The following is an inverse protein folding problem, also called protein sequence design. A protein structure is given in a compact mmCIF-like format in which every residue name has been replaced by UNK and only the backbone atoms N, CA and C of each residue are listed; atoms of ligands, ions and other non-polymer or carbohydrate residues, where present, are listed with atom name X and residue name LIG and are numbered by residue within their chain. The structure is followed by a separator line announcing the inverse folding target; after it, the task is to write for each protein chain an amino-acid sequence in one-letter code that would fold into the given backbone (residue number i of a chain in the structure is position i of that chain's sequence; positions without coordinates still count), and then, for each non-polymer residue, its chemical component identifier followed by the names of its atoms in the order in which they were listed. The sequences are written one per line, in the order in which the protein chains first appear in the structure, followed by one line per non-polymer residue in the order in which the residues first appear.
data_IF_200397869861
#
_entry.id   IF_200397869861
#
_cell.length_a   1.000
_cell.length_b   1.000
_cell.length_c   1.000
_cell.angle_alpha   90.00
_cell.angle_beta   90.00
_cell.angle_gamma   90.00
#
_symmetry.space_group_name_H-M   'P 1'
#
loop_
_entity.id
_entity.type
_entity.pdbx_description
1 polymer ?
#
# COMPACT_ATOMS: atom_id res chain seq x y z
N UNK A 1 11.42 -23.82 -31.03
CA UNK A 1 11.73 -22.30 -30.51
C UNK A 1 10.65 -22.63 -28.96
N UNK A 2 11.28 -22.51 -28.05
CA UNK A 2 11.34 -22.29 -26.80
C UNK A 2 10.59 -21.11 -26.06
N UNK A 3 8.94 -21.61 -26.08
CA UNK A 3 8.24 -19.79 -25.81
C UNK A 3 8.27 -20.40 -23.76
N UNK A 4 9.13 -19.52 -23.93
CA UNK A 4 9.50 -19.22 -22.04
C UNK A 4 10.29 -17.85 -22.17
N UNK A 5 9.48 -16.78 -22.31
CA UNK A 5 10.39 -15.45 -21.70
C UNK A 5 9.65 -14.91 -19.60
N UNK A 6 10.07 -15.58 -18.85
CA UNK A 6 9.33 -15.83 -17.54
C UNK A 6 10.87 -14.60 -16.94
N UNK A 7 12.27 -14.74 -17.50
CA UNK A 7 13.21 -14.22 -17.10
C UNK A 7 12.64 -12.68 -16.93
N UNK A 8 12.06 -11.76 -17.63
CA UNK A 8 12.17 -10.67 -17.63
C UNK A 8 11.23 -10.50 -15.93
N UNK A 9 10.10 -10.90 -16.59
CA UNK A 9 9.01 -11.03 -14.81
C UNK A 9 9.63 -11.30 -13.70
N UNK A 10 10.63 -12.57 -13.66
CA UNK A 10 10.75 -12.92 -12.15
C UNK A 10 12.06 -11.96 -12.00
N UNK A 11 12.84 -11.09 -12.64
CA UNK A 11 14.17 -10.19 -12.63
C UNK A 11 12.71 -9.18 -11.75
N UNK A 12 11.76 -8.24 -12.98
CA UNK A 12 11.31 -7.27 -12.54
C UNK A 12 10.30 -7.59 -11.03
N UNK A 13 10.10 -9.59 -10.93
CA UNK A 13 9.12 -9.03 -9.60
C UNK A 13 10.22 -9.34 -8.28
N UNK A 14 11.37 -9.91 -8.45
CA UNK A 14 12.27 -9.63 -7.40
C UNK A 14 13.11 -8.76 -7.01
N UNK A 15 13.13 -7.55 -7.61
CA UNK A 15 13.74 -6.44 -8.13
C UNK A 15 12.73 -5.82 -7.27
N UNK A 16 11.57 -5.30 -7.51
CA UNK A 16 9.98 -4.82 -6.99
C UNK A 16 9.91 -5.20 -5.31
N UNK A 17 10.07 -7.24 -5.14
CA UNK A 17 10.05 -7.75 -3.93
C UNK A 17 10.97 -7.00 -2.56
N UNK A 18 12.45 -6.69 -3.69
CA UNK A 18 13.95 -6.60 -2.50
C UNK A 18 13.66 -4.80 -1.69
N UNK A 19 13.12 -3.87 -2.94
CA UNK A 19 12.86 -2.91 -3.11
C UNK A 19 11.91 -2.72 -1.59
N UNK A 20 10.65 -3.06 -2.05
CA UNK A 20 9.37 -3.09 -0.93
C UNK A 20 9.54 -3.93 0.59
N UNK A 21 10.19 -4.77 0.08
CA UNK A 21 10.87 -5.19 1.45
C UNK A 21 11.88 -4.38 2.36
N UNK A 22 12.40 -3.10 2.31
CA UNK A 22 13.02 -2.61 2.66
C UNK A 22 12.32 -1.30 3.11
N UNK A 23 11.21 -1.06 2.23
CA UNK A 23 10.09 0.39 2.02
C UNK A 23 9.13 0.34 3.23
N UNK A 24 8.39 -1.03 3.15
CA UNK A 24 7.36 -1.51 4.02
C UNK A 24 7.74 -2.49 5.29
N UNK A 25 8.57 -2.25 5.67
CA UNK A 25 9.53 -2.51 7.17
C UNK A 25 9.91 -1.27 7.38
N UNK A 26 10.47 -0.58 6.98
CA UNK A 26 10.70 0.70 7.34
C UNK A 26 9.00 2.08 7.47
N UNK A 27 8.16 1.77 6.94
CA UNK A 27 7.17 2.39 7.18
C UNK A 27 6.72 2.09 8.04
N UNK A 28 6.07 0.26 8.65
CA UNK A 28 5.34 -0.15 10.27
C UNK A 28 6.15 0.50 10.92
N UNK A 29 7.77 1.10 11.23
CA UNK A 29 8.57 1.74 12.13
C UNK A 29 8.04 2.93 11.81
N UNK A 30 7.94 3.39 11.06
CA UNK A 30 8.20 5.21 11.03
C UNK A 30 7.18 5.92 12.44
N UNK A 31 5.58 5.36 12.58
CA UNK A 31 5.26 5.78 13.88
C UNK A 31 6.08 5.73 15.36
N UNK A 32 6.90 4.87 15.27
CA UNK A 32 7.59 4.04 16.30
C UNK A 32 8.83 4.58 16.72
N UNK A 33 9.09 4.89 15.55
CA UNK A 33 10.87 5.11 15.37
C UNK A 33 11.00 6.77 15.25
N UNK A 34 10.40 7.27 14.82
CA UNK A 34 10.49 8.78 14.27
C UNK A 34 9.42 8.97 14.90
N UNK A 35 9.35 9.20 16.30
CA UNK A 35 8.09 9.86 16.77
C UNK A 35 7.66 11.07 17.74
N UNK A 36 8.85 11.72 17.45
CA UNK A 36 9.61 13.37 18.24
C UNK A 36 8.66 14.05 17.14
N UNK A 37 7.54 14.53 17.85
CA UNK A 37 6.05 15.54 17.29
C UNK A 37 5.55 14.90 16.03
N UNK A 38 5.61 13.94 15.59
CA UNK A 38 5.13 12.88 14.50
C UNK A 38 5.93 12.96 13.42
N UNK A 39 7.47 12.91 13.28
CA UNK A 39 7.79 13.71 12.25
C UNK A 39 7.82 12.19 11.08
N UNK A 40 7.84 10.84 11.85
CA UNK A 40 7.72 9.98 10.91
C UNK A 40 6.27 9.80 10.35
N UNK A 41 5.05 9.86 11.03
CA UNK A 41 4.16 9.50 10.53
C UNK A 41 3.59 11.14 9.23
N UNK A 42 4.36 12.44 9.80
CA UNK A 42 4.34 13.60 8.87
C UNK A 42 4.69 13.00 7.77
N UNK A 43 6.25 12.29 7.60
CA UNK A 43 6.97 11.98 6.48
C UNK A 43 6.06 11.04 5.93
N UNK A 44 5.54 10.04 6.46
CA UNK A 44 4.67 8.98 5.49
C UNK A 44 3.33 9.82 4.57
N UNK A 45 2.28 10.45 5.59
CA UNK A 45 1.47 11.63 4.57
C UNK A 45 2.39 12.42 3.91
N UNK A 46 3.54 13.08 3.55
CA UNK A 46 3.65 13.93 2.84
C UNK A 46 4.04 13.25 1.33
N UNK A 47 4.48 11.69 1.80
CA UNK A 47 4.98 11.08 0.59
C UNK A 47 4.15 10.22 -0.06
N UNK A 48 2.62 10.34 0.79
CA UNK A 48 1.39 9.88 0.02
C UNK A 48 0.57 10.85 -0.63
N UNK A 49 1.01 12.09 -0.04
CA UNK A 49 0.60 13.04 -0.93
C UNK A 49 1.07 13.12 -2.20
N UNK A 50 2.47 13.14 -2.18
CA UNK A 50 3.28 14.05 -3.57
C UNK A 50 3.36 12.02 -4.26
N UNK A 51 3.11 10.85 -3.81
CA UNK A 51 2.85 10.22 -4.63
C UNK A 51 1.06 10.00 -5.52
N UNK A 52 0.38 10.50 -4.85
CA UNK A 52 -1.17 10.93 -5.34
C UNK A 52 -0.94 12.03 -6.35
N UNK A 53 -0.24 12.78 -6.46
CA UNK A 53 -0.03 14.19 -7.58
C UNK A 53 0.41 13.29 -8.33
N UNK A 54 2.01 13.01 -8.21
CA UNK A 54 3.08 11.93 -9.19
C UNK A 54 1.80 10.80 -9.95
N UNK A 55 1.20 10.18 -9.55
CA UNK A 55 0.15 8.94 -10.20
C UNK A 55 -0.53 9.56 -11.49
N UNK A 56 -1.20 10.59 -11.52
CA UNK A 56 -1.43 11.34 -12.60
C UNK A 56 -0.70 12.05 -13.69
N UNK A 57 0.41 11.97 -12.72
CA UNK A 57 1.37 13.30 -13.98
C UNK A 57 2.68 13.07 -14.91
N UNK A 58 3.54 12.28 -13.65
CA UNK A 58 4.61 11.92 -14.75
C UNK A 58 4.78 10.48 -14.76
N UNK A 59 3.52 9.94 -14.57
CA UNK A 59 4.19 8.12 -15.52
C UNK A 59 4.39 8.51 -17.38
N UNK A 60 3.31 9.25 -17.82
CA UNK A 60 3.21 9.31 -19.17
C UNK A 60 4.83 9.72 -19.83
N UNK A 61 5.26 11.19 -18.92
CA UNK A 61 6.14 11.56 -19.38
C UNK A 61 7.40 10.95 -18.97
N UNK A 62 7.60 10.27 -18.28
CA UNK A 62 9.19 9.35 -18.15
C UNK A 62 8.97 8.39 -18.60
N UNK A 63 7.71 7.52 -18.86
CA UNK A 63 7.87 6.16 -19.51
C UNK A 63 8.26 7.02 -21.23
N UNK A 64 7.47 7.58 -21.87
CA UNK A 64 7.65 8.50 -22.91
C UNK A 64 9.48 9.19 -23.14
N UNK A 65 10.36 9.83 -22.41
CA UNK A 65 11.61 10.44 -22.47
C UNK A 65 12.53 8.70 -22.58
N UNK A 66 12.29 8.37 -21.29
CA UNK A 66 13.70 7.63 -21.13
C UNK A 66 12.99 5.87 -21.16
N UNK A 67 11.67 5.70 -21.42
CA UNK A 67 11.72 4.44 -21.00
C UNK A 67 11.24 3.19 -20.26
N UNK A 68 10.44 2.59 -19.88
CA UNK A 68 10.07 1.39 -18.60
C UNK A 68 11.06 1.36 -18.18
N UNK A 69 12.47 0.60 -18.68
CA UNK A 69 13.22 0.05 -17.43
C UNK A 69 13.85 1.23 -16.85
N UNK A 70 14.11 2.45 -17.63
CA UNK A 70 14.89 3.13 -16.83
C UNK A 70 13.90 4.57 -16.15
N UNK A 71 12.72 4.43 -16.19
CA UNK A 71 11.83 4.71 -15.30
C UNK A 71 11.82 3.91 -13.99
N UNK A 72 11.58 2.95 -14.37
CA UNK A 72 11.51 1.98 -12.76
C UNK A 72 13.16 2.01 -11.52
N UNK A 73 14.11 2.38 -12.39
CA UNK A 73 15.17 2.17 -12.01
C UNK A 73 15.68 3.90 -11.40
N UNK A 74 15.05 4.75 -11.81
CA UNK A 74 15.07 6.14 -11.46
C UNK A 74 14.23 6.21 -10.35
N UNK A 75 13.06 5.49 -9.95
CA UNK A 75 11.79 5.50 -8.89
C UNK A 75 12.42 4.62 -7.89
N UNK A 76 13.51 3.62 -8.58
CA UNK A 76 13.61 2.97 -7.52
C UNK A 76 14.61 3.73 -6.68
N UNK A 77 15.57 4.47 -7.33
CA UNK A 77 16.62 5.19 -6.72
C UNK A 77 16.16 6.44 -5.60
N UNK A 78 15.03 6.85 -5.90
CA UNK A 78 13.80 7.86 -4.70
C UNK A 78 13.77 7.29 -4.08
N UNK A 79 13.47 5.92 -3.91
CA UNK A 79 12.92 4.83 -2.59
C UNK A 79 14.14 4.43 -1.70
N UNK A 80 15.44 3.96 -2.24
CA UNK A 80 16.63 4.34 -1.33
C UNK A 80 16.76 5.74 -0.58
N UNK A 81 16.65 6.96 -1.46
CA UNK A 81 17.13 8.10 -0.79
C UNK A 81 16.15 8.61 0.52
N UNK A 82 15.19 7.56 0.53
CA UNK A 82 14.12 7.49 1.74
C UNK A 82 14.82 7.16 2.90
N UNK A 83 15.39 5.29 2.24
CA UNK A 83 16.20 5.04 3.72
C UNK A 83 17.42 5.76 4.02
N UNK A 84 18.24 6.33 2.91
CA UNK A 84 19.31 7.02 3.41
C UNK A 84 19.04 7.78 4.19
N UNK A 85 18.26 8.80 4.24
CA UNK A 85 17.47 9.88 4.81
C UNK A 85 17.06 9.44 6.43
N UNK A 86 16.79 8.83 6.29
CA UNK A 86 16.64 7.64 7.87
C UNK A 86 17.94 7.53 9.10
N UNK A 87 18.93 7.56 8.59
CA UNK A 87 20.16 7.29 9.09
C UNK A 87 20.55 8.84 10.04
N UNK A 88 19.74 9.94 9.44
CA UNK A 88 19.97 11.09 9.94
C UNK A 88 18.72 11.81 9.98
N UNK A 89 17.45 11.58 10.89
CA UNK A 89 16.35 11.87 10.44
C UNK A 89 16.21 13.61 11.06
N UNK A 90 15.48 14.19 10.48
CA UNK A 90 15.19 16.02 10.46
C UNK A 90 13.79 16.00 10.19
N UNK A 91 13.45 17.14 10.08
CA UNK A 91 12.44 17.61 9.34
C UNK A 91 13.02 17.70 7.99
N UNK A 92 13.84 18.94 7.36
CA UNK A 92 14.27 18.71 6.21
C UNK A 92 14.50 17.24 5.82
N UNK A 93 15.43 16.60 6.52
CA UNK A 93 15.83 15.20 5.59
C UNK A 93 14.72 14.60 4.89
N UNK A 94 13.68 14.07 6.24
CA UNK A 94 12.39 13.21 5.99
C UNK A 94 12.08 13.76 5.38
N UNK A 95 11.07 15.12 4.92
CA UNK A 95 10.32 15.95 4.07
C UNK A 95 10.78 15.29 2.85
N UNK A 96 12.04 16.24 2.03
CA UNK A 96 12.35 15.96 1.49
C UNK A 96 12.74 14.43 0.49
N UNK A 97 13.13 13.86 1.31
CA UNK A 97 12.94 12.12 1.04
C UNK A 97 11.29 11.71 0.34
N UNK A 98 10.48 11.78 1.49
CA UNK A 98 9.05 11.84 1.54
C UNK A 98 8.61 12.36 -0.20
N UNK A 99 8.94 13.26 -0.24
CA UNK A 99 8.38 14.06 -1.69
C UNK A 99 8.99 13.12 -2.48
N UNK A 100 10.75 12.86 -2.55
CA UNK A 100 10.95 11.90 -3.59
C UNK A 100 10.65 10.92 -4.35
N UNK A 101 10.58 9.99 -2.78
CA UNK A 101 9.68 8.56 -3.14
C UNK A 101 8.56 8.54 -3.53
N UNK A 102 7.63 9.92 -3.24
CA UNK A 102 6.47 9.93 -4.04
C UNK A 102 6.43 10.08 -5.04
N UNK A 103 7.20 11.55 -5.69
CA UNK A 103 7.28 11.67 -7.29
C UNK A 103 7.83 10.47 -7.68
N UNK A 104 8.66 9.49 -7.41
CA UNK A 104 8.89 7.80 -7.97
C UNK A 104 7.86 7.01 -8.22
N UNK A 105 7.08 7.14 -6.72
CA UNK A 105 6.03 6.03 -6.77
C UNK A 105 5.20 5.71 -7.73
N UNK A 106 4.34 6.67 -8.09
CA UNK A 106 3.80 6.43 -9.38
C UNK A 106 4.17 6.27 -10.76
N UNK A 107 5.31 6.86 -11.27
CA UNK A 107 5.69 6.47 -12.22
C UNK A 107 6.24 4.94 -11.86
N UNK A 108 6.48 4.43 -10.77
CA UNK A 108 7.40 3.20 -10.86
C UNK A 108 6.00 2.13 -10.82
N UNK A 109 5.14 1.77 -10.64
CA UNK A 109 3.73 1.29 -10.54
C UNK A 109 3.34 1.66 -11.91
N UNK A 110 3.57 2.52 -12.95
CA UNK A 110 3.00 2.62 -13.78
C UNK A 110 3.87 1.81 -15.25
N UNK A 111 5.07 2.09 -15.00
CA UNK A 111 6.19 2.04 -16.00
C UNK A 111 6.29 0.01 -15.86
N UNK A 112 6.19 -0.22 -14.25
CA UNK A 112 5.81 -1.90 -14.25
C UNK A 112 4.43 -2.48 -15.15
N UNK A 113 3.49 -1.96 -14.93
CA UNK A 113 2.45 -2.49 -15.29
C UNK A 113 2.29 -2.38 -16.81
N UNK A 114 2.87 -1.28 -17.46
CA UNK A 114 3.43 -0.99 -18.96
C UNK A 114 4.13 -2.48 -19.20
N UNK A 115 5.48 -2.47 -18.61
CA UNK A 115 6.44 -3.15 -18.90
C UNK A 115 5.91 -4.44 -18.78
N UNK A 116 5.14 -5.31 -18.25
CA UNK A 116 4.50 -6.75 -18.08
C UNK A 116 3.41 -6.67 -19.04
N UNK A 117 2.94 -5.32 -19.59
CA UNK A 117 1.46 -5.41 -20.12
C UNK A 117 2.48 -6.13 -21.76
N UNK A 118 3.63 -5.16 -22.00
CA UNK A 118 4.29 -5.49 -23.38
C UNK A 118 5.06 -6.39 -23.70
N UNK A 119 5.47 -7.01 -22.71
CA UNK A 119 5.97 -8.16 -22.52
C UNK A 119 5.61 -9.08 -22.78
N UNK A 120 4.03 -9.31 -22.44
CA UNK A 120 3.17 -10.38 -22.41
C UNK A 120 2.42 -10.35 -23.63
N UNK A 121 2.30 -9.18 -24.36
CA UNK A 121 1.21 -8.76 -25.56
C UNK A 121 2.28 -9.55 -26.47
N UNK A 122 3.95 -9.23 -26.53
CA UNK A 122 4.84 -10.20 -27.19
C UNK A 122 5.53 -11.42 -27.49
N UNK A 123 5.02 -11.62 -25.95
CA UNK A 123 4.91 -13.20 -26.04
C UNK A 123 3.82 -13.85 -26.64
N UNK A 124 2.59 -13.26 -26.04
CA UNK A 124 1.48 -14.29 -26.59
C UNK A 124 1.50 -14.02 -28.65
N UNK A 125 1.71 -13.03 -28.74
CA UNK A 125 1.77 -12.59 -30.20
C UNK A 125 2.88 -14.07 -30.92
N UNK A 126 4.48 -14.13 -30.34
CA UNK A 126 4.96 -15.31 -30.86
C UNK A 126 4.66 -16.45 -30.35
N UNK A 127 4.06 -16.58 -30.03
CA UNK A 127 3.20 -17.96 -28.88
C UNK A 127 1.82 -18.13 -29.78
N UNK A 128 0.96 -17.55 -30.41
CA UNK A 128 -0.50 -17.62 -30.42
C UNK A 128 -1.30 -17.95 -29.50
N UNK A 129 -1.10 -17.45 -28.58
CA UNK A 129 -1.96 -17.07 -27.15
C UNK A 129 -2.77 -15.77 -27.56
N UNK A 130 -3.53 -15.98 -26.71
CA UNK A 130 -4.44 -14.42 -26.02
C UNK A 130 -3.58 -14.10 -25.48
N UNK A 131 -3.82 -12.75 -25.77
CA UNK A 131 -2.47 -11.64 -25.12
C UNK A 131 -3.15 -11.61 -23.56
N UNK A 132 -4.54 -11.24 -23.12
CA UNK A 132 -5.30 -10.85 -22.20
C UNK A 132 -4.96 -11.94 -21.48
N UNK A 133 -5.33 -13.69 -21.71
CA UNK A 133 -4.36 -14.51 -20.60
C UNK A 133 -3.05 -14.61 -19.90
N UNK A 134 -2.09 -14.09 -20.91
CA UNK A 134 -0.48 -14.11 -20.86
C UNK A 134 -0.68 -13.00 -19.67
N UNK A 135 -1.14 -11.98 -20.13
CA UNK A 135 -0.48 -10.58 -19.13
C UNK A 135 -1.42 -11.24 -17.60
N UNK A 136 -2.57 -11.38 -17.94
CA UNK A 136 -2.94 -11.88 -16.30
C UNK A 136 -2.59 -12.90 -15.76
N UNK A 137 -1.85 -13.84 -16.29
CA UNK A 137 -0.95 -14.45 -16.00
C UNK A 137 0.43 -14.04 -15.17
N UNK A 138 0.95 -13.47 -15.57
CA UNK A 138 2.20 -12.42 -15.29
C UNK A 138 1.94 -11.36 -14.58
N UNK A 139 0.53 -10.66 -14.34
CA UNK A 139 0.66 -10.02 -13.22
C UNK A 139 0.20 -11.07 -11.95
N UNK A 140 -0.16 -11.54 -12.44
CA UNK A 140 -0.53 -12.45 -10.52
C UNK A 140 1.26 -13.66 -10.49
N UNK A 141 1.62 -14.12 -11.36
CA UNK A 141 2.86 -14.54 -10.91
C UNK A 141 3.85 -13.22 -10.18
N UNK A 142 3.73 -12.00 -10.41
CA UNK A 142 4.13 -10.51 -10.06
C UNK A 142 3.85 -10.25 -8.45
N UNK A 143 2.65 -10.28 -8.67
CA UNK A 143 1.58 -10.25 -7.20
C UNK A 143 1.95 -11.14 -6.17
N UNK A 144 2.32 -12.27 -6.88
CA UNK A 144 2.16 -13.66 -5.52
C UNK A 144 3.90 -13.15 -4.69
N UNK A 145 4.66 -12.90 -5.95
CA UNK A 145 5.88 -12.69 -5.45
C UNK A 145 6.36 -11.58 -4.68
N UNK A 146 5.52 -10.47 -5.15
CA UNK A 146 5.54 -8.56 -4.48
C UNK A 146 4.86 -8.78 -2.96
N UNK A 147 3.96 -9.44 -3.04
CA UNK A 147 3.16 -9.60 -1.49
C UNK A 147 3.95 -9.80 -0.51
N UNK A 148 5.09 -10.50 -0.83
CA UNK A 148 5.84 -11.29 0.20
C UNK A 148 6.56 -10.29 0.94
N UNK A 149 6.77 -9.27 0.47
CA UNK A 149 7.94 -7.97 1.03
C UNK A 149 7.11 -7.83 2.31
N UNK A 150 5.80 -7.45 2.90
CA UNK A 150 5.13 -6.98 3.86
C UNK A 150 6.05 -8.48 4.86
N UNK A 151 5.90 -9.44 4.47
CA UNK A 151 6.52 -10.61 5.23
C UNK A 151 8.33 -10.36 5.89
N UNK A 152 8.84 -9.99 4.73
CA UNK A 152 10.49 -10.39 4.77
C UNK A 152 10.90 -9.04 5.43
N UNK A 153 10.44 -7.53 5.34
CA UNK A 153 10.52 -6.10 5.82
C UNK A 153 10.61 -6.33 6.92
N UNK A 154 9.24 -6.94 7.47
CA UNK A 154 8.86 -6.94 9.06
C UNK A 154 9.72 -7.80 10.00
N UNK A 155 9.99 -9.17 9.48
CA UNK A 155 11.07 -9.96 9.49
C UNK A 155 12.63 -9.82 10.02
N UNK A 156 12.90 -9.22 8.96
CA UNK A 156 14.30 -8.11 9.48
C UNK A 156 14.36 -7.00 10.24
N UNK A 157 13.64 -6.22 10.75
CA UNK A 157 13.29 -5.21 11.47
C UNK A 157 12.78 -6.09 13.17
N UNK A 158 12.16 -6.87 13.12
CA UNK A 158 11.94 -8.02 14.34
C UNK A 158 13.43 -8.52 14.77
N UNK A 159 14.20 -9.41 13.76
CA UNK A 159 15.24 -9.97 13.79
C UNK A 159 16.61 -9.15 14.42
N UNK A 160 16.45 -8.00 13.90
CA UNK A 160 17.43 -7.08 14.38
C UNK A 160 17.28 -6.51 15.56
N UNK A 161 15.90 -6.18 16.15
CA UNK A 161 15.48 -5.50 17.27
C UNK A 161 15.64 -7.17 18.56
N UNK A 162 15.59 -8.07 17.86
CA UNK A 162 15.65 -9.28 19.14
C UNK A 162 17.11 -9.67 19.21
N UNK A 163 18.04 -9.46 18.66
CA UNK A 163 19.48 -9.99 18.45
C UNK A 163 20.39 -9.39 18.70
N UNK A 164 19.88 -7.79 19.20
CA UNK A 164 20.95 -6.73 19.06
C UNK A 164 20.46 -6.55 20.82
N UNK A 165 21.78 -6.90 21.36
CA UNK A 165 21.82 -6.80 23.21
C UNK A 165 21.55 -5.08 23.96
N UNK A 166 21.23 -4.96 24.75
CA UNK A 166 21.00 -3.66 25.32
C UNK A 166 20.36 -2.43 24.44
N UNK A 167 18.93 -3.24 23.42
CA UNK A 167 18.86 -2.15 22.26
C UNK A 167 17.53 -0.81 23.06
N UNK A 168 17.64 -0.77 24.27
CA UNK A 168 16.91 -0.07 24.96
C UNK A 168 15.41 -0.12 24.54
N UNK A 169 14.42 -1.28 24.18
CA UNK A 169 13.68 -1.60 23.45
C UNK A 169 12.47 -2.07 24.82
N UNK A 170 12.52 -1.53 26.10
CA UNK A 170 11.65 -1.67 26.82
C UNK A 170 10.10 -1.14 26.66
N UNK A 171 9.17 -1.60 26.55
CA UNK A 171 7.56 -0.76 26.12
C UNK A 171 7.78 0.26 27.49
N UNK A 172 7.47 1.40 26.74
CA UNK A 172 7.53 3.24 27.61
C UNK A 172 6.65 2.83 28.78
N UNK A 173 7.09 3.16 29.92
CA UNK A 173 6.00 3.04 31.26
C UNK A 173 4.72 4.63 30.54
N UNK A 174 3.96 4.04 29.54
CA UNK A 174 2.83 4.97 28.93
C UNK A 174 1.76 4.72 29.87
N UNK A 175 0.82 4.92 30.75
CA UNK A 175 0.06 4.69 31.39
C UNK A 175 -1.40 4.53 30.65
N UNK A 176 -1.42 4.98 29.55
CA UNK A 176 -2.78 4.93 28.54
C UNK A 176 -1.84 4.41 27.24
N UNK A 177 -2.80 3.11 26.77
CA UNK A 177 -2.64 2.29 25.40
C UNK A 177 -3.81 2.39 25.10
N UNK A 178 -3.51 1.57 23.73
CA UNK A 178 -5.02 1.64 22.76
C UNK A 178 -5.91 2.58 22.29
N UNK A 179 -7.67 2.63 22.50
CA UNK A 179 -8.27 3.67 22.01
C UNK A 179 -8.22 4.86 22.82
N UNK A 180 -7.50 5.21 24.14
CA UNK A 180 -7.31 6.04 24.74
C UNK A 180 -6.29 6.71 24.83
N UNK A 181 -5.23 6.27 23.88
CA UNK A 181 -3.59 7.44 23.11
C UNK A 181 -4.33 8.38 22.25
N UNK A 182 -3.81 9.41 23.03
CA UNK A 182 -3.98 11.27 22.85
C UNK A 182 -2.58 11.65 22.76
N UNK A 183 -2.57 12.84 21.45
CA UNK A 183 -1.13 13.57 21.45
C UNK A 183 -0.79 14.47 22.79
N UNK A 184 0.08 14.41 22.76
CA UNK A 184 0.49 14.98 24.46
C UNK A 184 0.08 16.62 24.70
N UNK A 185 -0.46 17.33 23.60
CA UNK A 185 -0.72 18.84 23.77
C UNK A 185 -2.01 18.82 24.74
N UNK A 186 -2.95 17.40 24.71
CA UNK A 186 -4.06 17.33 25.50
C UNK A 186 -3.77 16.63 27.03
N UNK A 187 -2.47 16.51 27.65
CA UNK A 187 -1.96 15.95 28.26
C UNK A 187 -0.58 16.42 29.11
N UNK A 188 -0.89 17.57 29.30
CA UNK A 188 0.81 18.27 30.57
C UNK A 188 0.90 16.77 31.37
N UNK A 189 2.29 16.44 30.79
CA UNK A 189 3.24 15.95 31.88
C UNK A 189 3.69 14.89 31.44
N UNK A 190 5.54 15.43 30.94
CA UNK A 190 6.40 14.89 30.72
C UNK A 190 7.49 14.57 29.47
N UNK A 191 8.43 15.65 29.76
CA UNK A 191 9.59 15.46 28.75
C UNK A 191 10.01 14.12 28.99
N UNK A 192 9.88 13.27 28.66
CA UNK A 192 9.89 11.76 27.94
C UNK A 192 11.10 11.16 26.78
N UNK A 193 12.37 11.95 26.79
CA UNK A 193 13.65 11.25 25.54
C UNK A 193 13.05 9.81 25.88
N UNK A 194 12.52 8.82 26.07
CA UNK A 194 12.63 7.34 26.64
C UNK A 194 11.71 6.82 25.32
N UNK A 195 12.79 6.09 24.30
CA UNK A 195 11.98 5.15 23.38
C UNK A 195 12.85 4.79 22.26
N UNK A 196 13.99 5.77 21.81
CA UNK A 196 14.53 5.58 20.63
C UNK A 196 15.44 4.50 20.83
N UNK A 197 15.32 3.65 19.83
CA UNK A 197 16.26 2.43 19.90
C UNK A 197 17.71 2.42 20.01
N UNK A 198 19.07 1.90 20.29
CA UNK A 198 20.42 2.11 20.23
C UNK A 198 20.72 2.61 19.19
N UNK A 199 21.74 3.20 19.10
CA UNK A 199 22.00 4.02 16.97
C UNK A 199 22.64 2.32 16.93
N UNK A 200 23.36 1.73 17.02
CA UNK A 200 23.84 0.49 16.93
C UNK A 200 22.60 -0.64 16.06
N UNK A 201 21.18 -0.28 17.02
CA UNK A 201 20.14 -1.13 15.61
C UNK A 201 19.71 -0.58 14.91
N UNK A 202 19.65 1.00 15.10
CA UNK A 202 19.42 1.86 13.80
C UNK A 202 20.09 1.62 12.96
N UNK A 203 21.17 1.34 13.10
CA UNK A 203 22.16 1.42 11.88
C UNK A 203 21.81 0.31 11.25
N UNK A 204 22.03 -0.84 11.83
CA UNK A 204 22.23 -2.13 11.40
C UNK A 204 20.60 -2.08 10.62
N UNK A 205 19.80 -1.91 11.00
CA UNK A 205 18.06 -1.93 10.66
C UNK A 205 18.64 -1.70 8.81
N UNK A 206 18.50 -0.08 9.49
CA UNK A 206 18.76 0.73 7.73
C UNK A 206 19.94 0.44 7.00
N UNK A 207 20.82 -0.22 7.33
CA UNK A 207 21.92 -0.44 6.57
C UNK A 207 20.98 -1.88 5.57
N UNK A 208 20.61 -2.92 6.71
CA UNK A 208 20.18 -4.05 5.72
C UNK A 208 18.83 -3.56 4.67
N UNK A 209 18.77 -2.42 4.93
CA UNK A 209 17.03 -2.12 3.97
C UNK A 209 17.80 -0.98 3.30
N UNK A 210 19.01 -0.28 3.25
CA UNK A 210 19.17 0.42 2.08
C UNK A 210 20.30 -0.64 1.22
N UNK A 211 20.77 -1.83 1.80
CA UNK A 211 21.29 -2.98 0.84
C UNK A 211 20.71 -3.58 0.50
N UNK A 212 19.50 -3.81 1.04
CA UNK A 212 18.36 -4.38 -0.10
C UNK A 212 17.79 -3.86 -1.46
N UNK A 213 17.67 -2.60 -0.84
CA UNK A 213 17.73 -1.56 -2.03
C UNK A 213 18.38 -1.03 -3.48
N UNK A 214 19.52 -0.96 -2.89
CA UNK A 214 20.70 -1.62 -3.79
C UNK A 214 20.77 -2.35 -4.52
N UNK A 215 20.59 -3.90 -3.98
CA UNK A 215 20.50 -5.25 -4.60
C UNK A 215 19.43 -5.25 -5.80
N UNK A 216 18.32 -4.00 -5.52
CA UNK A 216 17.45 -4.54 -6.07
C UNK A 216 17.34 -3.72 -7.11
N UNK A 217 17.92 -2.14 -7.25
CA UNK A 217 18.45 -1.61 -8.41
C UNK A 217 19.39 -2.34 -9.55
N UNK A 218 21.03 -3.08 -8.65
CA UNK A 218 22.20 -3.40 -9.15
C UNK A 218 21.04 -4.94 -10.35
N UNK A 219 20.12 -5.38 -9.58
CA UNK A 219 19.26 -6.56 -10.21
C UNK A 219 18.79 -6.63 -11.61
N UNK A 220 17.73 -5.16 -11.36
CA UNK A 220 17.10 -4.67 -12.36
C UNK A 220 17.78 -3.66 -13.51
N UNK A 221 19.22 -3.13 -12.83
CA UNK A 221 20.13 -2.19 -13.92
C UNK A 221 20.58 -3.92 -15.22
N UNK A 222 21.34 -4.72 -14.08
CA UNK A 222 21.64 -5.71 -14.81
C UNK A 222 20.69 -7.03 -15.42
N UNK A 223 19.45 -6.93 -14.96
CA UNK A 223 19.54 -8.67 -15.77
C UNK A 223 17.93 -7.81 -16.46
N UNK A 224 17.05 -6.82 -16.27
CA UNK A 224 16.17 -6.59 -17.22
C UNK A 224 16.40 -6.33 -18.49
N UNK A 225 15.61 -6.61 -19.39
CA UNK A 225 16.15 -6.72 -20.91
C UNK A 225 15.50 -4.50 -21.60
N UNK A 226 16.04 -4.25 -21.71
CA UNK A 226 15.18 -2.99 -22.43
C UNK A 226 14.57 -3.19 -23.36
N UNK A 227 13.09 -3.06 -23.04
CA UNK A 227 12.01 -2.98 -24.16
C UNK A 227 11.89 -1.56 -24.90
N UNK A 228 12.49 -1.61 -26.29
CA UNK A 228 12.34 -0.89 -27.10
C UNK A 228 10.80 -1.13 -27.68
N UNK A 229 9.97 -0.17 -26.90
CA UNK A 229 8.68 0.05 -27.78
C UNK A 229 8.61 0.81 -29.14
N UNK A 230 8.03 0.46 -29.57
CA UNK A 230 7.39 1.27 -30.64
C UNK A 230 7.13 2.84 -30.51
N UNK A 231 8.37 3.71 -30.85
CA UNK A 231 7.90 5.42 -30.74
C UNK A 231 7.03 5.55 -31.60
N UNK A 232 5.70 5.38 -31.26
CA UNK A 232 4.28 5.81 -32.08
C UNK A 232 4.79 7.31 -31.84
N UNK A 233 4.85 8.04 -32.75
CA UNK A 233 5.27 9.89 -32.98
C UNK A 233 3.79 10.52 -32.52
N UNK A 234 2.84 10.01 -31.33
CA UNK A 234 1.79 10.38 -31.40
C UNK A 234 2.09 11.60 -30.11
N UNK A 235 1.76 12.80 -30.36
CA UNK A 235 1.92 13.83 -29.67
C UNK A 235 1.25 14.07 -27.95
N UNK A 236 1.73 12.98 -27.32
CA UNK A 236 1.10 12.80 -25.70
C UNK A 236 1.18 14.18 -25.19
N UNK A 237 0.10 15.06 -25.54
CA UNK A 237 0.00 15.91 -24.11
C UNK A 237 -0.24 16.04 -23.23
N UNK A 238 0.80 16.02 -21.80
CA UNK A 238 0.54 15.91 -20.35
C UNK A 238 -1.02 16.39 -20.21
N UNK A 239 -1.05 17.80 -20.89
CA UNK A 239 -2.62 18.36 -20.47
C UNK A 239 -3.70 17.86 -21.10
N UNK A 240 -3.80 16.67 -21.73
CA UNK A 240 -5.00 15.78 -22.75
C UNK A 240 -4.95 14.04 -21.60
N UNK A 241 -4.24 13.99 -21.05
CA UNK A 241 -4.01 12.60 -20.13
C UNK A 241 -4.50 13.44 -19.04
N UNK A 242 -4.16 13.95 -18.01
CA UNK A 242 -4.19 14.79 -17.15
C UNK A 242 -6.11 15.35 -17.17
N UNK A 243 -6.06 16.12 -18.13
CA UNK A 243 -8.19 16.41 -18.51
C UNK A 243 -8.67 15.08 -18.67
N UNK A 244 -7.73 14.12 -19.25
CA UNK A 244 -8.46 12.36 -19.15
C UNK A 244 -9.09 11.83 -17.85
N UNK A 245 -7.85 11.89 -17.38
CA UNK A 245 -8.10 11.45 -16.38
C UNK A 245 -9.15 12.35 -14.90
N UNK A 246 -9.46 13.68 -15.26
CA UNK A 246 -10.15 14.34 -14.15
C UNK A 246 -11.44 14.11 -15.28
N UNK A 247 -11.91 14.37 -16.80
CA UNK A 247 -13.25 14.05 -17.11
C UNK A 247 -13.30 12.83 -16.73
N UNK A 248 -12.75 11.37 -16.60
CA UNK A 248 -13.02 10.24 -15.91
C UNK A 248 -14.09 10.49 -14.33
N UNK A 249 -13.59 11.52 -13.91
CA UNK A 249 -13.79 11.96 -12.28
C UNK A 249 -15.78 12.54 -12.45
N UNK A 250 -15.85 12.72 -13.70
CA UNK A 250 -17.63 12.85 -14.45
C UNK A 250 -18.17 12.16 -14.45
N UNK A 251 -17.73 10.69 -14.48
CA UNK A 251 -18.75 9.44 -14.43
C UNK A 251 -18.97 9.33 -13.08
N UNK A 252 -20.29 9.03 -12.54
CA UNK A 252 -20.89 8.86 -11.39
C UNK A 252 -20.49 7.84 -10.98
N UNK A 253 -20.29 6.66 -11.75
CA UNK A 253 -19.61 5.44 -10.90
C UNK A 253 -18.60 5.46 -10.12
N UNK A 254 -17.58 6.37 -10.77
CA UNK A 254 -16.47 6.58 -10.42
C UNK A 254 -16.44 7.43 -8.66
N UNK A 255 -17.37 8.44 -8.78
CA UNK A 255 -17.27 9.14 -7.74
C UNK A 255 -17.74 8.81 -6.26
N UNK A 256 -19.02 7.79 -6.73
CA UNK A 256 -19.42 6.82 -5.53
C UNK A 256 -18.83 5.70 -5.18
N UNK A 257 -17.73 5.66 -5.74
CA UNK A 257 -16.47 4.41 -5.43
C UNK A 257 -15.32 5.13 -4.37
N UNK A 258 -15.32 6.69 -4.59
CA UNK A 258 -14.27 7.31 -3.80
C UNK A 258 -14.25 7.14 -2.01
N UNK A 259 -15.59 7.20 -1.43
CA UNK A 259 -15.07 7.00 -0.24
C UNK A 259 -14.64 5.29 -0.05
N UNK A 260 -15.22 4.57 -0.41
CA UNK A 260 -14.47 2.90 -0.62
C UNK A 260 -13.00 3.04 -1.47
N UNK A 261 -12.41 3.19 -1.71
CA UNK A 261 -10.95 3.42 -2.11
C UNK A 261 -10.43 4.49 -0.98
N UNK A 262 -10.95 5.13 -0.54
CA UNK A 262 -9.88 6.05 0.57
C UNK A 262 -10.08 5.10 1.67
N UNK A 263 -11.24 4.33 1.64
CA UNK A 263 -11.23 3.61 3.20
C UNK A 263 -10.17 2.31 3.10
N UNK A 264 -10.04 1.94 1.62
CA UNK A 264 -8.61 0.75 1.19
C UNK A 264 -7.48 1.56 1.94
N UNK A 265 -7.31 3.03 1.63
CA UNK A 265 -6.00 3.58 2.30
C UNK A 265 -5.35 4.18 3.85
N UNK A 266 -6.87 4.31 3.80
CA UNK A 266 -7.21 4.74 5.69
C UNK A 266 -6.88 3.11 6.47
N UNK A 267 -8.14 2.25 6.36
CA UNK A 267 -7.62 1.20 6.96
C UNK A 267 -5.87 0.81 6.85
N UNK A 268 -4.87 0.43 6.02
CA UNK A 268 -3.90 0.49 5.67
C UNK A 268 -2.81 1.35 6.58
N UNK A 269 -3.14 2.70 6.65
CA UNK A 269 -2.51 3.96 7.39
C UNK A 269 -2.69 3.45 8.71
N UNK A 270 -4.12 3.07 8.97
CA UNK A 270 -4.15 2.70 10.53
C UNK A 270 -3.38 1.63 10.93
N UNK A 271 -3.54 0.42 10.33
CA UNK A 271 -2.71 -0.26 11.09
C UNK A 271 -1.12 -0.37 11.08
N UNK A 272 -0.79 0.12 9.83
CA UNK A 272 0.76 0.71 9.80
C UNK A 272 1.54 2.03 10.79
N UNK A 273 0.55 2.66 11.06
CA UNK A 273 0.71 3.71 12.42
C UNK A 273 0.37 3.58 13.84
N UNK A 274 -1.39 3.74 13.95
CA UNK A 274 -1.88 4.22 15.25
C UNK A 274 -1.90 2.51 15.93
N UNK A 275 -2.20 1.77 14.94
CA UNK A 275 -2.36 0.26 15.69
C UNK A 275 -0.85 -0.61 16.12
N UNK A 276 0.08 -0.12 15.35
CA UNK A 276 1.74 -0.66 15.54
C UNK A 276 2.21 0.46 16.74
N UNK A 277 1.91 1.63 17.05
CA UNK A 277 2.78 2.38 18.17
C UNK A 277 1.67 2.27 19.42
N UNK A 278 0.39 2.51 18.97
CA UNK A 278 -0.30 2.52 20.12
C UNK A 278 -1.12 1.47 21.02
N UNK A 279 -1.02 0.28 20.29
CA UNK A 279 -1.57 -1.17 20.87
C UNK A 279 -0.19 -1.81 21.13
N UNK A 280 0.49 -2.16 19.78
CA UNK A 280 1.60 -2.97 19.92
C UNK A 280 2.53 -2.76 20.54
N UNK A 281 3.60 -1.55 20.27
CA UNK A 281 4.55 -1.08 20.80
C UNK A 281 4.38 -0.60 22.55
N UNK A 282 3.02 -0.24 22.03
CA UNK A 282 2.86 0.51 24.07
C UNK A 282 3.06 -0.50 25.05
N UNK A 283 2.77 -1.84 24.57
CA UNK A 283 2.14 -2.80 25.90
C UNK A 283 3.60 -4.19 25.70
N UNK A 284 3.81 -3.98 23.97
CA UNK A 284 4.87 -5.27 23.87
C UNK A 284 6.33 -4.59 23.47
N UNK A 285 6.44 -3.76 23.31
CA UNK A 285 7.35 -2.74 22.55
C UNK A 285 7.81 -3.23 21.36
N UNK A 286 8.68 -2.15 20.77
CA UNK A 286 9.30 -2.44 19.21
C UNK A 286 9.13 -3.63 18.38
N UNK A 287 9.75 -4.56 19.01
CA UNK A 287 10.40 -5.84 19.17
C UNK A 287 9.57 -7.02 18.34
N UNK A 288 7.55 -6.77 18.87
CA UNK A 288 6.99 -7.53 18.27
C UNK A 288 6.32 -7.09 17.44
N UNK A 289 6.39 -5.78 16.83
CA UNK A 289 5.91 -4.92 15.83
C UNK A 289 5.57 -5.71 14.69
N UNK A 290 7.12 -6.60 14.17
CA UNK A 290 6.61 -7.35 13.04
C UNK A 290 6.28 -8.33 12.86
N UNK A 291 6.31 -8.87 13.67
CA UNK A 291 5.96 -10.66 13.85
C UNK A 291 4.39 -10.41 14.48
N UNK A 292 3.70 -9.24 14.70
CA UNK A 292 2.45 -8.67 14.51
C UNK A 292 1.81 -8.24 13.35
N UNK A 293 2.97 -7.86 12.42
CA UNK A 293 2.37 -7.67 11.47
C UNK A 293 3.21 -8.59 9.94
N UNK A 294 3.48 -9.72 10.37
CA UNK A 294 3.67 -10.76 9.31
C UNK A 294 2.53 -11.37 9.73
N UNK A 295 1.00 -11.38 10.95
CA UNK A 295 0.52 -12.70 10.60
C UNK A 295 -0.89 -11.38 9.85
N UNK A 296 -1.08 -10.45 9.39
CA UNK A 296 -1.44 -9.69 8.65
C UNK A 296 -1.14 -9.31 7.31
N UNK A 297 0.07 -9.63 7.08
CA UNK A 297 1.37 -9.75 5.10
C UNK A 297 0.14 -11.81 5.26
N UNK A 298 0.61 -12.54 5.88
CA UNK A 298 0.10 -13.48 5.87
C UNK A 298 -1.48 -14.17 5.33
N UNK A 299 -2.57 -13.46 6.58
CA UNK A 299 -3.44 -14.08 6.42
C UNK A 299 -4.21 -13.03 4.85
N UNK A 300 -3.67 -11.96 4.69
CA UNK A 300 -3.93 -11.26 3.45
C UNK A 300 -3.39 -12.25 2.23
N UNK A 301 -2.33 -12.38 2.45
CA UNK A 301 -1.96 -13.27 1.27
C UNK A 301 -2.64 -14.13 1.00
N UNK A 302 -3.20 -15.20 1.74
CA UNK A 302 -3.73 -16.52 1.48
C UNK A 302 -5.05 -16.42 1.28
N UNK A 303 -5.69 -15.16 1.81
CA UNK A 303 -7.21 -14.90 1.53
C UNK A 303 -7.48 -14.31 -0.07
N UNK A 304 -6.57 -13.18 -0.50
CA UNK A 304 -6.29 -12.35 -1.68
C UNK A 304 -6.62 -13.73 -2.81
N UNK A 305 -5.87 -14.93 -2.51
CA UNK A 305 -6.18 -15.78 -3.56
C UNK A 305 -7.26 -16.48 -3.31
N UNK A 306 -7.76 -17.04 -2.00
CA UNK A 306 -9.15 -17.32 -1.73
C UNK A 306 -10.59 -16.40 -2.08
N UNK A 307 -9.88 -15.40 -2.19
CA UNK A 307 -11.11 -14.47 -2.26
C UNK A 307 -11.18 -14.35 -3.56
N UNK A 308 -10.46 -13.87 -4.38
CA UNK A 308 -10.31 -13.96 -6.04
C UNK A 308 -10.73 -15.10 -6.50
N UNK A 309 -10.49 -16.31 -5.58
CA UNK A 309 -11.43 -17.48 -6.73
C UNK A 309 -13.03 -17.66 -6.06
N UNK A 310 -13.17 -16.91 -4.62
CA UNK A 310 -14.54 -17.45 -4.32
C UNK A 310 -15.60 -16.48 -4.62
N UNK A 311 -15.08 -15.17 -5.29
CA UNK A 311 -15.44 -14.37 -6.01
C UNK A 311 -16.97 -14.89 -7.23
N UNK A 312 -15.63 -15.41 -8.12
CA UNK A 312 -16.38 -16.09 -9.42
C UNK A 312 -17.72 -17.12 -9.03
N UNK A 313 -17.68 -17.57 -7.75
CA UNK A 313 -19.09 -18.29 -7.10
C UNK A 313 -20.60 -17.84 -6.56
N UNK A 314 -19.87 -16.83 -5.76
CA UNK A 314 -20.74 -16.04 -4.81
C UNK A 314 -20.66 -14.77 -5.19
N UNK A 315 -20.19 -14.40 -6.52
CA UNK A 315 -20.23 -12.59 -6.82
C UNK A 315 -19.68 -11.84 -5.44
N UNK A 316 -19.39 -10.37 -5.90
CA UNK A 316 -18.81 -9.47 -5.20
C UNK A 316 -19.74 -9.28 -4.34
N UNK A 317 -20.46 -8.84 -4.27
CA UNK A 317 -21.08 -8.06 -3.03
C UNK A 317 -21.16 -8.61 -1.44
N UNK A 318 -21.56 -9.88 -1.51
CA UNK A 318 -21.52 -10.71 -0.19
C UNK A 318 -20.04 -10.76 0.54
N UNK A 319 -18.90 -10.52 -0.52
CA UNK A 319 -17.90 -10.58 0.34
C UNK A 319 -17.37 -9.39 0.63
N UNK A 320 -17.41 -8.23 -0.41
CA UNK A 320 -17.64 -7.09 0.16
C UNK A 320 -17.88 -6.54 1.95
N UNK A 321 -19.52 -7.23 1.61
CA UNK A 321 -20.21 -7.43 3.02
C UNK A 321 -20.28 -7.61 4.01
N UNK A 322 -18.73 -9.23 4.00
CA UNK A 322 -17.91 -9.45 5.08
C UNK A 322 -16.99 -9.15 5.10
N UNK A 323 -15.72 -8.25 4.11
CA UNK A 323 -14.74 -7.29 4.79
C UNK A 323 -15.55 -6.61 5.29
N UNK A 324 -16.68 -5.79 5.35
CA UNK A 324 -16.97 -4.74 5.91
C UNK A 324 -17.79 -4.87 7.47
N UNK A 325 -18.00 -6.16 7.84
CA UNK A 325 -19.00 -6.67 9.25
C UNK A 325 -17.60 -7.23 9.95
N UNK A 326 -16.14 -7.61 9.56
CA UNK A 326 -15.17 -8.13 9.88
C UNK A 326 -14.22 -6.99 10.92
N UNK A 327 -14.01 -5.70 10.02
CA UNK A 327 -13.52 -4.48 9.75
C UNK A 327 -14.32 -3.56 10.87
N UNK A 328 -15.78 -3.57 10.93
CA UNK A 328 -16.27 -3.40 12.10
C UNK A 328 -16.29 -3.65 13.08
N UNK A 329 -15.79 -5.46 12.95
CA UNK A 329 -16.25 -6.00 14.19
C UNK A 329 -14.30 -5.67 15.05
N UNK A 330 -13.51 -5.68 14.10
CA UNK A 330 -12.48 -5.11 14.54
C UNK A 330 -12.43 -3.57 15.58
N UNK A 331 -12.82 -2.65 14.41
CA UNK A 331 -12.89 -1.63 14.86
C UNK A 331 -13.64 -1.33 16.62
N UNK A 332 -14.79 -2.54 16.79
CA UNK A 332 -15.73 -2.21 18.20
C UNK A 332 -14.55 -2.65 19.17
N UNK A 333 -13.71 -3.53 18.41
CA UNK A 333 -13.23 -4.75 19.13
C UNK A 333 -11.87 -3.43 19.89
N UNK A 334 -10.83 -2.76 18.81
CA UNK A 334 -9.98 -1.83 19.11
C UNK A 334 -11.10 -0.41 19.96
N UNK A 335 -11.89 -0.25 19.99
CA UNK A 335 -12.74 0.54 21.53
C UNK A 335 -13.12 -0.03 22.35
N UNK A 336 -13.41 -0.77 22.91
CA UNK A 336 -13.62 -1.81 23.98
C UNK A 336 -12.70 -2.36 24.63
N UNK A 337 -11.51 -3.19 23.75
CA UNK A 337 -10.27 -3.34 24.40
C UNK A 337 -8.97 -2.68 24.64
N UNK A 338 -9.09 -2.98 26.22
CA UNK A 338 -8.01 -2.41 26.93
C UNK A 338 -6.71 -3.58 26.72
N UNK A 339 -5.74 -2.88 25.85
CA UNK A 339 -4.33 -3.71 25.86
C UNK A 339 -3.60 -3.92 27.17
N UNK A 340 -3.78 -5.28 27.59
CA UNK A 340 -2.70 -5.57 28.80
C UNK A 340 -1.67 -6.82 28.19
N UNK A 341 -0.60 -6.78 29.19
CA UNK A 341 0.13 -8.08 28.99
C UNK A 341 -0.07 -9.30 28.68
N UNK A 342 -1.37 -9.73 29.50
CA UNK A 342 -2.22 -10.88 29.65
C UNK A 342 -2.81 -11.50 28.57
N UNK A 343 -2.77 -10.25 27.50
CA UNK A 343 -3.82 -11.06 26.20
C UNK A 343 -2.94 -10.68 24.92
N UNK A 344 -1.51 -11.66 25.25
CA UNK A 344 -0.63 -11.87 23.84
C UNK A 344 -1.51 -12.18 22.50
N UNK A 345 -1.66 -13.16 22.38
CA UNK A 345 -2.82 -13.25 21.19
C UNK A 345 -3.59 -12.52 20.19
N UNK A 346 -4.05 -11.70 21.23
CA UNK A 346 -5.20 -10.51 20.52
C UNK A 346 -4.54 -9.71 19.52
N UNK A 347 -3.65 -9.19 19.70
CA UNK A 347 -2.30 -8.38 18.74
C UNK A 347 -2.62 -9.35 17.36
N UNK A 348 -1.70 -10.25 17.66
CA UNK A 348 -1.92 -11.33 16.76
C UNK A 348 -2.92 -11.59 15.53
N UNK A 349 -4.35 -11.99 16.57
CA UNK A 349 -5.41 -12.34 15.30
C UNK A 349 -6.45 -11.16 15.45
N UNK A 350 -6.31 -9.79 15.96
CA UNK A 350 -6.87 -9.13 15.24
C UNK A 350 -6.08 -8.11 14.23
N UNK A 351 -4.89 -8.48 14.29
CA UNK A 351 -3.96 -8.22 13.11
C UNK A 351 -3.91 -8.96 11.54
N UNK A 352 -4.63 -10.05 12.06
CA UNK A 352 -5.01 -11.07 11.43
C UNK A 352 -6.15 -11.61 10.42
N UNK A 353 -7.15 -10.72 11.41
CA UNK A 353 -8.38 -10.39 11.04
C UNK A 353 -8.43 -9.32 9.79
N UNK A 354 -7.94 -8.06 10.14
CA UNK A 354 -7.33 -6.84 9.75
C UNK A 354 -7.12 -7.33 8.36
N UNK A 355 -5.89 -8.35 8.15
CA UNK A 355 -5.26 -8.85 6.97
C UNK A 355 -6.53 -9.82 5.79
N UNK A 356 -7.53 -10.13 6.80
CA UNK A 356 -8.66 -10.94 5.63
C UNK A 356 -9.52 -10.14 4.93
N UNK A 357 -9.74 -8.58 5.77
CA UNK A 357 -10.69 -7.61 5.29
C UNK A 357 -9.84 -6.91 4.12
N UNK A 358 -8.34 -6.68 5.03
CA UNK A 358 -7.47 -5.54 3.64
C UNK A 358 -7.37 -6.82 2.34
N UNK A 359 -7.43 -8.27 2.81
CA UNK A 359 -7.28 -9.22 1.11
C UNK A 359 -8.84 -8.69 0.13
N UNK A 360 -9.89 -8.47 1.12
CA UNK A 360 -11.15 -8.06 -0.01
C UNK A 360 -11.11 -7.01 -0.60
N UNK A 361 -11.06 -5.78 0.26
CA UNK A 361 -10.50 -4.26 -0.78
C UNK A 361 -9.50 -4.78 -1.80
N UNK A 362 -8.18 -4.98 -1.22
CA UNK A 362 -7.33 -5.03 -2.74
C UNK A 362 -7.95 -5.85 -3.67
N UNK A 363 -7.89 -7.04 -3.62
CA UNK A 363 -8.32 -7.97 -4.70
C UNK A 363 -9.58 -7.24 -5.21
N UNK A 364 -10.57 -7.55 -4.49
CA UNK A 364 -12.27 -7.03 -5.78
C UNK A 364 -12.28 -5.70 -5.61
N UNK A 365 -12.17 -4.96 -5.02
CA UNK A 365 -11.86 -3.27 -5.58
C UNK A 365 -10.91 -3.20 -6.78
N UNK A 366 -9.62 -3.59 -7.08
CA UNK A 366 -9.12 -3.73 -7.78
C UNK A 366 -9.78 -4.51 -9.33
N UNK A 367 -10.31 -5.64 -9.06
CA UNK A 367 -11.27 -6.57 -9.83
C UNK A 367 -12.79 -5.61 -10.43
N UNK A 368 -12.99 -4.98 -8.87
CA UNK A 368 -14.30 -4.16 -9.52
C UNK A 368 -13.58 -3.16 -10.97
N UNK A 369 -12.85 -2.10 -10.27
CA UNK A 369 -12.44 -1.07 -11.33
C UNK A 369 -12.13 -1.82 -13.07
N UNK A 370 -11.48 -3.07 -12.67
CA UNK A 370 -10.96 -3.62 -13.98
C UNK A 370 -12.24 -3.90 -14.85
N UNK A 371 -13.43 -4.04 -14.32
CA UNK A 371 -14.76 -4.83 -14.70
C UNK A 371 -15.57 -3.38 -14.79
N UNK A 372 -15.47 -2.64 -14.30
CA UNK A 372 -16.75 -1.65 -14.56
C UNK A 372 -16.15 -0.52 -15.62
N UNK A 373 -15.08 -0.15 -15.25
CA UNK A 373 -14.17 0.49 -16.64
C UNK A 373 -13.71 -0.20 -17.98
N UNK A 374 -13.92 -0.95 -18.32
CA UNK A 374 -13.28 -2.04 -19.40
C UNK A 374 -12.81 -1.13 -20.63
N UNK A 375 -13.76 0.08 -20.79
CA UNK A 375 -13.01 0.32 -21.99
C UNK A 375 -12.04 1.81 -21.65
N UNK A 376 -12.12 2.25 -20.37
CA UNK A 376 -11.07 3.33 -20.13
C UNK A 376 -9.99 3.00 -18.32
N UNK A 377 -9.55 1.26 -18.49
CA UNK A 377 -8.72 1.16 -17.45
C UNK A 377 -7.57 1.58 -17.23
N UNK A 378 -6.61 2.32 -18.04
CA UNK A 378 -5.47 3.39 -17.27
C UNK A 378 -5.93 4.60 -16.44
N UNK A 379 -7.18 5.05 -16.92
CA UNK A 379 -7.30 6.20 -16.29
C UNK A 379 -8.35 5.99 -14.56
N UNK A 380 -8.85 4.55 -15.03
CA UNK A 380 -9.50 3.94 -13.62
C UNK A 380 -8.71 3.51 -12.77
N UNK A 381 -8.09 2.89 -13.03
CA UNK A 381 -6.75 2.51 -11.95
C UNK A 381 -6.10 3.60 -11.79
N UNK A 382 -5.55 4.84 -12.46
CA UNK A 382 -4.96 6.23 -11.73
C UNK A 382 -5.70 6.58 -11.12
N UNK A 383 -7.05 6.95 -11.31
CA UNK A 383 -7.93 7.20 -10.02
C UNK A 383 -8.14 6.48 -8.81
N UNK A 384 -8.17 5.36 -8.86
CA UNK A 384 -8.04 4.23 -7.92
C UNK A 384 -6.87 4.54 -6.88
N UNK A 385 -5.75 4.70 -7.57
CA UNK A 385 -4.40 4.77 -7.14
C UNK A 385 -4.18 6.05 -6.54
N UNK A 386 -4.82 7.13 -6.89
CA UNK A 386 -4.86 8.43 -6.24
C UNK A 386 -5.73 8.21 -4.87
N UNK A 387 -6.80 8.09 -4.92
CA UNK A 387 -7.66 8.38 -3.64
C UNK A 387 -7.26 7.02 -2.85
N UNK A 388 -6.86 5.70 -3.22
CA UNK A 388 -6.28 5.21 -2.38
C UNK A 388 -5.23 5.88 -1.64
N UNK A 389 -3.96 6.49 -2.22
CA UNK A 389 -3.24 7.28 -1.86
C UNK A 389 -3.27 8.29 -0.62
N UNK A 390 -4.25 9.27 -1.12
CA UNK A 390 -4.77 9.84 -0.25
C UNK A 390 -5.26 9.77 0.84
N UNK A 391 -5.94 8.43 0.88
CA UNK A 391 -6.49 7.48 2.51
C UNK A 391 -5.39 7.34 2.76
N UNK A 392 -4.36 6.76 2.61
CA UNK A 392 -3.34 6.75 3.34
C UNK A 392 -2.92 8.26 4.20
N UNK A 393 -2.70 9.38 3.22
CA UNK A 393 -1.92 10.52 3.51
C UNK A 393 -3.45 11.45 4.45
N UNK A 394 -4.12 11.24 4.77
CA UNK A 394 -4.96 11.26 6.02
C UNK A 394 -4.63 10.53 7.07
N UNK A 395 -4.81 9.28 6.77
CA UNK A 395 -4.62 8.85 7.75
C UNK A 395 -3.28 8.89 8.48
N UNK A 396 -2.17 8.99 8.10
CA UNK A 396 -1.15 9.54 8.24
C UNK A 396 -1.10 11.10 9.08
N UNK A 397 -1.48 11.69 8.24
CA UNK A 397 -1.34 13.10 8.54
C UNK A 397 -2.29 13.93 10.33
N UNK A 398 -3.05 13.33 10.29
CA UNK A 398 -4.40 13.39 11.64
C UNK A 398 -3.53 12.25 12.58
N UNK A 399 -2.99 11.52 12.28
CA UNK A 399 -2.32 10.67 13.78
C UNK A 399 -1.69 10.91 14.31
N UNK A 400 -0.84 12.32 14.62
CA UNK A 400 -0.10 13.16 15.54
C UNK A 400 -1.41 13.99 16.02
N UNK A 401 -2.22 13.79 15.50
CA UNK A 401 -3.47 15.46 15.94
C UNK A 401 -4.46 14.82 16.78
N UNK A 402 -5.09 13.98 16.51
CA UNK A 402 -5.83 13.13 17.09
C UNK A 402 -5.77 11.84 17.80
N UNK A 403 -6.87 11.81 18.81
CA UNK A 403 -7.22 10.70 20.04
C UNK A 403 -7.44 9.13 18.92
N UNK A 404 -6.85 8.26 19.64
CA UNK A 404 -7.31 6.81 18.81
C UNK A 404 -8.48 6.67 18.60
N UNK A 405 -9.01 6.83 19.42
CA UNK A 405 -10.88 6.34 19.49
C UNK A 405 -11.26 7.11 18.19
N UNK A 406 -11.24 8.73 18.04
CA UNK A 406 -11.99 9.67 17.18
C UNK A 406 -11.41 9.14 15.88
N UNK A 407 -9.88 8.48 15.87
CA UNK A 407 -9.57 7.82 14.28
C UNK A 407 -10.36 6.56 14.12
N UNK A 408 -10.94 5.85 15.14
CA UNK A 408 -11.45 4.44 15.18
C UNK A 408 -12.62 4.88 14.60
N UNK A 409 -13.69 6.23 14.76
CA UNK A 409 -15.02 6.61 14.72
C UNK A 409 -14.79 7.22 13.06
N UNK A 410 -14.13 8.05 12.75
CA UNK A 410 -13.70 8.06 11.41
C UNK A 410 -13.52 6.96 10.61
N UNK A 411 -12.77 6.14 11.04
CA UNK A 411 -12.47 5.07 10.22
C UNK A 411 -14.00 4.09 10.05
N UNK A 412 -14.64 3.71 11.26
CA UNK A 412 -16.21 3.34 11.23
C UNK A 412 -17.09 4.18 10.37
N UNK A 413 -17.21 5.15 10.15
CA UNK A 413 -18.08 6.45 9.74
C UNK A 413 -17.60 6.21 7.91
N UNK A 414 -16.24 5.93 7.38
CA UNK A 414 -15.93 6.32 6.10
C UNK A 414 -16.10 4.71 5.25
N UNK A 415 -16.21 3.41 6.01
CA UNK A 415 -16.81 2.43 5.79
C UNK A 415 -18.08 2.44 5.79
N UNK A 416 -18.67 2.89 6.68
CA UNK A 416 -20.50 2.99 6.63
C UNK A 416 -20.99 3.51 5.42
N UNK A 417 -20.38 4.46 5.23
CA UNK A 417 -20.40 5.29 3.66
C UNK A 417 -20.17 5.04 2.67
N UNK A 418 -18.47 4.25 2.34
CA UNK A 418 -18.09 3.20 1.51
C UNK A 418 -19.05 2.21 0.94
N UNK A 419 -19.90 1.23 1.79
CA UNK A 419 -20.68 0.63 1.30
C UNK A 419 -21.93 0.76 1.08
N UNK A 420 -22.61 1.93 1.54
CA UNK A 420 -23.69 2.35 1.26
C UNK A 420 -23.77 2.91 -0.29
N UNK A 421 -22.90 3.42 -0.39
CA UNK A 421 -22.35 4.36 -1.69
C UNK A 421 -21.93 3.14 -3.15
N UNK A 422 -21.37 2.31 -2.75
CA UNK A 422 -20.73 0.60 -3.92
C UNK A 422 -22.31 0.19 -3.98
N UNK A 423 -23.29 0.08 -2.14
CA UNK A 423 -24.59 -0.54 -3.02
C UNK A 423 -25.16 0.52 -4.27
N UNK A 424 -25.06 1.82 -3.88
CA UNK A 424 -25.88 2.45 -4.70
C UNK A 424 -25.45 2.33 -6.34
N UNK A 425 -24.12 1.85 -6.41
CA UNK A 425 -23.20 1.58 -7.79
C UNK A 425 -23.88 0.06 -8.10
N UNK A 426 -23.66 -0.66 -7.35
CA UNK A 426 -24.69 -2.15 -7.90
C UNK A 426 -25.85 -1.80 -7.83
N UNK A 427 -26.81 -1.11 -7.79
CA UNK A 427 -27.85 -1.13 -8.22
C UNK A 427 -28.50 0.11 -9.09
N UNK A 428 -27.35 0.90 -9.49
CA UNK A 428 -27.10 1.69 -10.68
C UNK A 428 -26.89 0.69 -12.48
N UNK A 429 -25.76 -0.22 -11.96
CA UNK A 429 -25.34 -1.35 -12.90
C UNK A 429 -26.90 -1.94 -12.94
N UNK A 430 -27.17 -2.61 -12.02
CA UNK A 430 -28.16 -3.81 -12.12
C UNK A 430 -29.59 -3.03 -12.87
N UNK A 431 -29.71 -2.01 -13.08
CA UNK A 431 -30.76 -1.11 -13.32
C UNK A 431 -30.31 -1.06 -15.19
N UNK A 432 -29.26 -0.82 -15.00
CA UNK A 432 -29.00 -0.69 -16.68
C UNK A 432 -28.52 -1.82 -17.18
N UNK A 433 -28.37 -2.92 -16.90
CA UNK A 433 -28.35 -4.46 -16.93
C UNK A 433 -30.09 -4.78 -17.61
N UNK A 434 -30.82 -4.38 -16.96
CA UNK A 434 -32.66 -4.33 -16.98
C UNK A 434 -32.90 -4.26 -17.98
N UNK A 435 -32.71 -2.73 -18.57
CA UNK A 435 -32.74 -1.38 -19.28
C UNK A 435 -32.37 -1.89 -20.49
N UNK A 436 -31.26 -2.44 -20.55
CA UNK A 436 -30.58 -3.08 -22.49
C UNK A 436 -31.08 -4.58 -22.46
N UNK A 437 -31.89 -5.28 -21.81
CA UNK A 437 -32.48 -6.16 -21.84
C UNK A 437 -34.32 -6.17 -22.35
N UNK A 438 -34.30 -4.67 -21.97
CA UNK A 438 -36.22 -5.01 -22.57
C UNK A 438 -36.22 -4.90 -23.80
N UNK A 439 -37.47 -5.33 -24.28
CA UNK A 439 -38.38 -5.96 -25.68
C UNK A 439 -37.56 -5.02 -26.26
N UNK A 440 -36.80 -5.43 -27.57
CA UNK A 440 -36.49 -4.98 -29.12
C UNK A 440 -37.54 -4.96 -29.52
N UNK A 441 -38.95 -3.96 -29.44
CA UNK A 441 -39.68 -3.63 -30.34
C UNK A 441 -39.67 -3.63 -31.71
#
# INVERSE_FOLDING_TARGET
MQCSNLKNILVLSFGILLLYTAYMGLQTLQSSLNKIEGLGVASLSVMYVSLSLSSLLLPPLLIKKIGCKWTIVASMICFISYSLCNFYPSWPTLIISSVLVGLGGGPLWASKSTYITITGNKYAETCGKLAKDVVNQYFGIFFLICQTCRVWGNLISSLVFNLTPNAGLDAPNQTICGAGDCPAELTQTGNSTSGRPSNTVIYILLGSYTGCGVLAVLLIIIFLDQIQGDRDEKDINCGSTLLAAFKHLRDKRQCLLIPLTMFSGFEQGFIASDFTKSYVTCILGLKYVGFVIICFGVTNSICAIIFGKLAQYTGRVPLFLLGAAINIGCIIGFLIWKPATGNFAVFFVMSGLWGISDAVWQTLLSSLYGVLFEKNKEAAFANFSLWESLGFAIAFGYSSFLCVYIKLYILMCVIVVGILLYGAVEYIEYRNTLCEEGPKD
#
